data_IF_125452383829
#
_entry.id   IF_125452383829
#
_cell.length_a   1.000
_cell.length_b   1.000
_cell.length_c   1.000
_cell.angle_alpha   90.00
_cell.angle_beta   90.00
_cell.angle_gamma   90.00
#
_symmetry.space_group_name_H-M   'P 1'
#
loop_
_entity.id
_entity.type
_entity.pdbx_description
1 polymer ?
#
# COMPACT_ATOMS: atom_id res chain seq x y z
N UNK A 1 16.58 7.01 5.01
CA UNK A 1 16.40 6.47 4.29
C UNK A 1 15.09 6.61 3.34
N UNK A 2 14.70 6.94 2.59
CA UNK A 2 13.38 7.75 1.94
C UNK A 2 12.93 6.46 1.30
N UNK A 3 11.70 5.70 1.79
CA UNK A 3 11.61 4.38 0.63
C UNK A 3 10.48 4.48 -0.18
N UNK A 4 9.39 5.48 -0.21
CA UNK A 4 8.20 6.04 -0.92
C UNK A 4 8.69 7.39 -1.50
N UNK A 5 9.71 7.83 -1.17
CA UNK A 5 9.84 9.66 -1.73
C UNK A 5 8.61 10.36 -0.81
N UNK A 6 8.62 10.22 0.00
CA UNK A 6 7.32 10.29 0.81
C UNK A 6 8.23 11.39 2.15
N UNK A 7 8.56 12.39 1.84
CA UNK A 7 9.28 13.14 3.63
C UNK A 7 8.62 13.44 4.72
N UNK A 8 7.86 12.87 5.01
CA UNK A 8 6.54 12.41 6.05
C UNK A 8 6.88 11.08 7.28
N UNK A 9 6.78 11.79 8.52
CA UNK A 9 6.59 10.20 9.44
C UNK A 9 5.13 10.07 9.49
N UNK A 10 5.67 8.99 9.53
CA UNK A 10 3.50 7.81 9.93
C UNK A 10 3.88 7.92 11.69
N UNK A 11 2.86 8.00 11.93
CA UNK A 11 2.49 7.62 13.95
C UNK A 11 2.61 6.34 13.95
N UNK A 12 1.68 5.51 13.19
CA UNK A 12 1.40 4.03 13.17
C UNK A 12 2.48 3.02 12.20
N UNK A 13 2.24 2.25 12.56
CA UNK A 13 2.84 0.92 11.68
C UNK A 13 1.77 -0.18 11.17
N UNK A 14 1.85 -0.19 10.11
CA UNK A 14 1.06 -0.79 9.68
C UNK A 14 1.27 -2.14 9.11
N UNK A 15 1.71 -3.26 9.60
CA UNK A 15 2.63 -4.84 9.39
C UNK A 15 1.75 -5.82 8.95
N UNK A 16 2.34 -6.93 7.60
CA UNK A 16 1.68 -8.36 7.69
C UNK A 16 2.84 -9.13 8.88
N UNK A 17 3.05 -9.56 9.65
CA UNK A 17 3.90 -10.50 10.36
C UNK A 17 3.55 -12.01 9.74
N UNK A 18 4.62 -12.53 9.06
CA UNK A 18 4.66 -14.14 9.16
C UNK A 18 5.85 -14.74 10.18
N UNK A 19 5.25 -15.12 11.38
CA UNK A 19 5.95 -15.78 11.86
C UNK A 19 5.18 -17.33 12.70
N UNK A 20 6.17 -18.08 13.57
CA UNK A 20 5.38 -19.34 14.15
C UNK A 20 3.91 -18.60 15.17
N UNK A 21 3.69 -19.46 15.91
CA UNK A 21 3.03 -19.38 16.83
C UNK A 21 3.20 -18.84 18.25
N UNK A 22 4.60 -19.46 18.63
CA UNK A 22 5.28 -19.45 20.19
C UNK A 22 5.70 -17.93 19.80
N UNK A 23 6.25 -17.55 18.87
CA UNK A 23 6.58 -16.32 18.59
C UNK A 23 5.47 -15.24 18.71
N UNK A 24 4.65 -15.37 17.98
CA UNK A 24 3.47 -14.89 17.95
C UNK A 24 2.47 -14.55 19.20
N UNK A 25 2.56 -15.73 19.99
CA UNK A 25 2.28 -15.35 21.72
C UNK A 25 3.43 -14.52 22.66
N UNK A 26 4.37 -14.57 21.83
CA UNK A 26 5.63 -14.25 22.54
C UNK A 26 5.44 -12.31 22.31
N UNK A 27 5.22 -12.04 21.05
CA UNK A 27 5.65 -10.59 20.62
C UNK A 27 4.09 -9.84 21.34
N UNK A 28 2.89 -10.77 21.13
CA UNK A 28 1.69 -10.24 21.78
C UNK A 28 1.48 -9.87 23.27
N UNK A 29 2.36 -10.86 23.81
CA UNK A 29 2.81 -11.00 25.49
C UNK A 29 3.58 -9.45 25.98
N UNK A 30 4.78 -9.50 25.16
CA UNK A 30 6.02 -8.58 25.02
C UNK A 30 5.00 -6.92 24.90
N UNK A 31 4.10 -6.60 23.64
CA UNK A 31 3.22 -5.41 23.74
C UNK A 31 2.46 -4.87 24.82
N UNK A 32 1.79 -6.10 25.62
CA UNK A 32 0.80 -5.98 26.53
C UNK A 32 1.73 -5.69 27.50
N UNK A 33 2.97 -5.93 28.44
CA UNK A 33 3.58 -5.69 29.53
C UNK A 33 4.73 -4.57 29.09
N UNK A 34 4.93 -3.96 27.92
CA UNK A 34 5.29 -2.69 27.92
C UNK A 34 4.40 -1.60 27.47
N UNK A 35 2.78 -2.01 27.28
CA UNK A 35 1.70 -1.15 27.48
C UNK A 35 1.48 -0.48 26.22
N UNK A 36 2.07 -1.07 24.97
CA UNK A 36 2.21 -0.39 23.55
C UNK A 36 0.98 -0.97 23.02
N UNK A 37 0.49 0.33 22.49
CA UNK A 37 -1.17 0.21 21.59
C UNK A 37 -1.04 -0.84 20.82
N UNK A 38 -1.67 -1.67 20.44
CA UNK A 38 -2.02 -2.91 18.90
C UNK A 38 -3.12 -3.20 18.98
N UNK A 39 -2.89 -3.14 17.35
CA UNK A 39 -4.45 -4.02 16.64
C UNK A 39 -3.73 -5.44 16.14
N UNK A 40 -3.62 -5.97 16.50
CA UNK A 40 -3.33 -7.50 15.61
C UNK A 40 -4.49 -8.49 15.71
N UNK A 41 -5.07 -8.39 14.36
CA UNK A 41 -5.98 -9.40 13.80
C UNK A 41 -5.54 -10.28 12.39
N UNK A 42 -6.85 -10.40 11.84
CA UNK A 42 -6.54 -12.12 11.07
C UNK A 42 -6.07 -10.85 9.48
N UNK A 43 -5.15 -11.77 8.36
CA UNK A 43 -4.62 -11.13 7.23
C UNK A 43 -4.95 -9.91 7.19
N UNK A 44 -4.08 -9.04 6.42
CA UNK A 44 -3.85 -7.55 5.97
C UNK A 44 -5.33 -7.81 4.54
N UNK A 45 -5.57 -8.37 4.05
CA UNK A 45 -6.20 -8.83 2.92
C UNK A 45 -7.96 -9.36 3.36
N UNK A 46 -7.81 -9.28 4.62
CA UNK A 46 -9.32 -9.61 4.75
C UNK A 46 -9.78 -8.06 6.22
N UNK A 47 -8.91 -6.94 6.37
CA UNK A 47 -9.03 -5.96 7.15
C UNK A 47 -10.11 -4.90 5.69
N UNK A 48 -10.28 -5.00 4.49
CA UNK A 48 -10.76 -4.57 3.62
C UNK A 48 -12.03 -5.42 2.75
N UNK A 49 -12.63 -4.95 2.24
CA UNK A 49 -13.65 -6.11 1.04
C UNK A 49 -12.92 -5.86 -0.12
N UNK A 50 -12.50 -4.78 -0.74
CA UNK A 50 -10.91 -4.91 -1.52
C UNK A 50 -9.55 -5.68 -1.58
N UNK A 51 -9.00 -6.91 -1.61
CA UNK A 51 -8.18 -7.52 -1.82
C UNK A 51 -6.79 -6.64 -2.48
N UNK A 52 -5.73 -6.67 -2.18
CA UNK A 52 -4.16 -6.46 -2.64
C UNK A 52 -4.37 -7.10 -3.79
N UNK A 53 -3.40 -6.85 -4.63
CA UNK A 53 -3.48 -6.93 -6.15
C UNK A 53 -2.56 -8.41 -5.78
N UNK A 54 -3.18 -9.37 -6.12
CA UNK A 54 -2.44 -11.06 -5.72
C UNK A 54 -0.95 -10.92 -6.36
N UNK A 55 -0.17 -11.50 -5.65
CA UNK A 55 1.24 -11.81 -5.91
C UNK A 55 2.20 -10.46 -4.77
N UNK A 56 1.03 -9.76 -3.97
CA UNK A 56 1.96 -8.57 -3.54
C UNK A 56 3.19 -9.02 -2.65
N UNK A 57 3.29 -10.21 -2.08
CA UNK A 57 3.92 -10.70 -0.81
C UNK A 57 5.23 -10.77 -1.76
N UNK A 58 5.46 -11.75 -3.16
CA UNK A 58 6.11 -12.06 -3.74
C UNK A 58 7.15 -10.54 -4.19
N UNK A 59 6.24 -9.69 -4.80
CA UNK A 59 6.68 -8.36 -5.35
C UNK A 59 6.89 -7.80 -4.05
N UNK A 60 6.78 -7.61 -2.95
CA UNK A 60 7.35 -7.27 -1.95
C UNK A 60 8.95 -7.12 -1.35
N UNK A 61 9.46 -5.58 -1.71
CA UNK A 61 10.92 -5.58 -1.61
C UNK A 61 11.70 -5.53 -0.14
N UNK A 62 12.69 -6.17 -0.24
CA UNK A 62 13.29 -6.46 0.69
C UNK A 62 14.09 -5.11 1.47
N UNK A 63 13.80 -4.62 2.54
CA UNK A 63 14.80 -3.01 2.58
C UNK A 63 15.65 -3.60 3.70
N UNK A 64 15.71 -4.67 4.39
CA UNK A 64 16.56 -4.93 6.21
C UNK A 64 16.85 -6.30 5.87
N UNK A 65 17.25 -6.90 6.49
CA UNK A 65 17.49 -8.12 7.27
C UNK A 65 18.84 -8.04 8.30
N UNK A 66 18.30 -8.88 9.15
CA UNK A 66 18.96 -9.17 10.74
C UNK A 66 18.79 -10.39 11.25
N UNK A 67 19.54 -11.75 11.15
CA UNK A 67 19.55 -12.44 12.13
C UNK A 67 17.95 -13.55 12.19
N UNK A 68 18.07 -13.46 10.68
CA UNK A 68 16.45 -14.29 10.47
C UNK A 68 15.68 -13.41 10.57
N UNK A 69 16.02 -11.97 10.54
CA UNK A 69 14.06 -11.15 10.76
C UNK A 69 14.52 -10.22 9.19
N UNK A 70 13.44 -10.13 8.68
CA UNK A 70 13.11 -9.68 7.00
C UNK A 70 11.94 -8.33 7.36
N UNK A 71 12.25 -7.36 7.07
CA UNK A 71 11.33 -6.67 6.75
C UNK A 71 11.55 -6.06 4.89
N UNK A 72 10.12 -5.93 4.52
CA UNK A 72 10.13 -6.04 3.33
C UNK A 72 8.94 -4.93 3.32
N UNK A 73 9.10 -4.03 2.62
CA UNK A 73 7.72 -3.03 1.84
C UNK A 73 7.34 -3.34 0.60
N UNK A 74 5.82 -2.81 0.27
CA UNK A 74 5.09 -3.15 -0.63
C UNK A 74 5.88 -2.38 -2.35
N UNK A 75 5.49 -3.17 -3.16
CA UNK A 75 5.79 -2.60 -4.33
C UNK A 75 5.07 -1.50 -4.40
N UNK A 76 5.85 -0.43 -5.41
CA UNK A 76 5.08 1.08 -5.34
C UNK A 76 3.57 0.73 -6.27
N UNK A 77 3.34 -0.18 -6.57
CA UNK A 77 1.84 -0.22 -7.38
C UNK A 77 1.03 -0.95 -6.25
N UNK A 78 1.25 -1.79 -5.49
CA UNK A 78 0.91 -2.51 -4.30
C UNK A 78 0.58 -1.53 -3.18
N UNK A 79 1.44 -0.78 -3.31
CA UNK A 79 1.55 0.43 -2.09
C UNK A 79 0.00 1.16 -2.58
N UNK A 80 0.41 1.55 -3.43
CA UNK A 80 -1.19 2.62 -4.36
C UNK A 80 -2.62 1.97 -4.03
N UNK A 81 -2.54 0.62 -4.14
CA UNK A 81 -3.79 0.07 -4.38
C UNK A 81 -4.13 0.50 -2.38
N UNK A 82 -3.23 -0.31 -1.84
CA UNK A 82 -3.16 -0.08 -0.34
C UNK A 82 -3.99 1.44 0.13
N UNK A 83 -3.30 2.10 -0.28
CA UNK A 83 -4.09 3.66 0.07
C UNK A 83 -5.52 3.80 -0.60
N UNK A 84 -5.85 3.47 -2.03
CA UNK A 84 -6.87 3.47 -2.81
C UNK A 84 -7.97 3.10 -2.01
N UNK A 85 -7.65 1.75 -1.78
CA UNK A 85 -8.24 1.28 -0.46
C UNK A 85 -8.91 1.71 0.95
N UNK A 86 -8.16 2.04 1.37
CA UNK A 86 -8.69 3.04 2.86
C UNK A 86 -9.43 3.93 2.55
N UNK A 87 -8.92 4.61 1.39
CA UNK A 87 -9.99 6.13 0.77
C UNK A 87 -10.51 7.18 1.54
N UNK A 88 -8.94 7.39 2.58
CA UNK A 88 -8.93 8.89 3.38
C UNK A 88 -8.19 9.97 2.51
N UNK A 89 -8.78 11.43 2.35
CA UNK A 89 -8.54 12.30 2.01
C UNK A 89 -6.79 12.48 1.42
N UNK A 90 -6.14 11.92 2.72
CA UNK A 90 -4.61 12.12 2.86
C UNK A 90 -4.12 10.37 1.99
N UNK A 91 -4.80 9.60 1.86
CA UNK A 91 -4.43 8.70 0.81
C UNK A 91 -4.49 8.57 -0.56
N UNK A 92 -5.16 9.61 -1.46
CA UNK A 92 -4.71 10.12 -2.78
C UNK A 92 -3.57 11.17 -2.84
N UNK A 93 -3.15 11.67 -1.99
CA UNK A 93 -2.04 12.68 -1.88
C UNK A 93 -0.87 11.62 -1.93
N UNK A 94 -1.02 10.47 -0.66
CA UNK A 94 0.49 9.41 -0.82
C UNK A 94 0.30 8.64 -1.77
N UNK A 95 -0.47 8.52 -2.27
CA UNK A 95 -0.90 7.10 -3.50
C UNK A 95 0.07 8.30 -5.50
N UNK A 96 -0.44 9.38 -5.01
CA UNK A 96 0.16 10.23 -6.43
C UNK A 96 1.61 10.84 -6.27
N UNK A 97 1.83 11.29 -4.82
CA UNK A 97 3.33 11.04 -4.23
C UNK A 97 4.44 10.13 -5.19
N UNK A 98 3.60 9.04 -4.66
CA UNK A 98 4.52 7.82 -4.93
C UNK A 98 4.40 7.48 -6.22
N UNK A 99 3.42 7.80 -7.16
CA UNK A 99 3.65 7.31 -8.70
C UNK A 99 4.12 8.16 -8.81
N UNK A 100 4.54 9.50 -8.79
CA UNK A 100 5.58 10.78 -9.39
C UNK A 100 6.85 10.26 -8.74
N UNK A 101 7.32 9.86 -7.74
CA UNK A 101 8.50 9.69 -7.33
C UNK A 101 9.25 8.40 -8.33
N UNK A 102 8.47 7.23 -8.61
CA UNK A 102 8.47 6.38 -9.47
C UNK A 102 8.35 6.03 -10.38
N UNK A 103 7.74 7.10 -11.36
CA UNK A 103 7.29 7.62 -12.71
C UNK A 103 6.47 6.58 -13.20
N UNK A 104 5.00 6.16 -12.24
CA UNK A 104 4.23 5.47 -13.00
C UNK A 104 3.07 6.24 -13.73
N UNK A 105 3.23 5.06 -14.76
CA UNK A 105 2.05 6.35 -15.76
C UNK A 105 0.61 5.39 -15.23
N UNK A 106 -0.38 6.19 -15.59
CA UNK A 106 -1.71 5.34 -15.75
C UNK A 106 -1.89 4.45 -16.07
N UNK A 107 -1.41 4.07 -17.16
CA UNK A 107 -1.52 2.44 -17.83
C UNK A 107 -0.37 1.80 -16.83
N UNK A 108 0.23 1.74 -16.46
CA UNK A 108 0.89 0.81 -15.39
C UNK A 108 -0.03 1.05 -14.07
N UNK A 109 -1.03 1.58 -13.79
CA UNK A 109 -2.01 1.67 -12.59
C UNK A 109 -2.98 0.64 -13.00
N UNK A 110 -3.40 1.26 -14.03
CA UNK A 110 -4.78 0.30 -15.00
C UNK A 110 -4.19 -1.11 -14.94
N UNK A 111 -2.72 -1.15 -15.70
CA UNK A 111 -2.80 -2.64 -16.25
C UNK A 111 -2.37 -3.63 -14.76
N UNK A 112 -2.20 -2.92 -13.45
CA UNK A 112 -1.96 -3.29 -12.20
C UNK A 112 -3.37 -4.07 -11.46
N UNK A 113 -4.30 -3.10 -12.12
CA UNK A 113 -6.01 -4.05 -11.55
C UNK A 113 -6.38 -5.39 -11.99
N UNK A 114 -5.63 -5.85 -13.02
CA UNK A 114 -5.78 -7.08 -13.27
C UNK A 114 -5.74 -8.19 -12.44
N UNK A 115 -4.81 -7.64 -11.49
CA UNK A 115 -4.02 -8.62 -10.55
C UNK A 115 -5.42 -8.84 -9.49
N UNK A 116 -6.06 -7.31 -9.05
CA UNK A 116 -7.16 -7.68 -8.01
C UNK A 116 -8.27 -8.38 -8.53
N UNK A 117 -8.70 -9.37 -7.42
CA UNK A 117 -10.29 -9.99 -7.94
C UNK A 117 -11.27 -8.91 -7.01
N UNK A 118 -12.17 -8.52 -7.50
CA UNK A 118 -13.01 -7.56 -7.03
C UNK A 118 -14.02 -8.15 -6.92
N UNK A 119 -14.49 -8.25 -5.36
CA UNK A 119 -16.31 -8.83 -5.18
C UNK A 119 -17.04 -7.92 -5.41
N UNK A 120 -18.25 -8.02 -5.37
CA UNK A 120 -19.23 -7.64 -5.94
C UNK A 120 -19.79 -7.17 -4.45
N UNK A 121 -19.28 -5.91 -4.07
CA UNK A 121 -19.90 -4.97 -3.21
C UNK A 121 -19.56 -3.32 -3.16
N UNK A 122 -20.35 -2.46 -2.15
CA UNK A 122 -20.29 -1.13 -2.32
C UNK A 122 -19.09 -0.66 -2.24
N UNK A 123 -18.07 -1.37 -1.08
CA UNK A 123 -16.63 -0.84 -0.95
C UNK A 123 -15.91 -1.29 -2.21
N UNK A 124 -15.98 -2.28 -3.45
CA UNK A 124 -15.23 -2.10 -4.55
C UNK A 124 -15.99 -1.09 -5.46
N UNK A 125 -17.52 -0.72 -5.05
CA UNK A 125 -18.04 0.26 -6.57
C UNK A 125 -16.95 1.74 -6.01
N UNK A 126 -16.72 1.79 -4.59
CA UNK A 126 -16.46 3.41 -4.06
C UNK A 126 -14.79 3.14 -4.65
N UNK A 127 -14.04 2.03 -4.46
CA UNK A 127 -12.64 1.75 -4.78
C UNK A 127 -12.53 2.13 -6.19
N UNK A 128 -13.16 1.08 -7.26
CA UNK A 128 -13.56 2.19 -8.22
C UNK A 128 -13.53 3.14 -9.15
N UNK A 129 -14.60 3.69 -7.73
CA UNK A 129 -14.97 5.21 -8.26
C UNK A 129 -13.35 5.93 -8.16
N UNK A 130 -12.61 5.87 -6.56
CA UNK A 130 -11.26 6.81 -6.04
C UNK A 130 -10.30 6.35 -7.24
N UNK A 131 -10.37 4.85 -7.79
CA UNK A 131 -9.42 4.65 -9.34
C UNK A 131 -9.47 5.28 -10.32
N UNK A 132 -10.70 5.75 -10.80
CA UNK A 132 -11.21 6.30 -11.44
C UNK A 132 -10.44 7.65 -11.41
N UNK A 133 -10.61 8.39 -10.16
CA UNK A 133 -10.54 9.44 -10.31
C UNK A 133 -8.63 10.08 -9.63
N UNK A 134 -8.22 8.59 -9.83
CA UNK A 134 -6.55 8.86 -9.52
C UNK A 134 -6.03 8.68 -10.74
N UNK A 135 -6.50 7.90 -11.70
CA UNK A 135 -6.06 7.60 -13.14
C UNK A 135 -6.03 9.34 -14.22
N UNK A 136 -7.12 9.56 -13.67
CA UNK A 136 -7.70 10.85 -14.56
C UNK A 136 -7.13 11.91 -14.21
N UNK A 137 -6.27 12.00 -12.65
CA UNK A 137 -5.23 12.91 -12.20
C UNK A 137 -3.70 12.50 -12.98
N UNK A 138 -3.26 11.30 -13.06
CA UNK A 138 -1.89 10.90 -13.52
C UNK A 138 -2.17 11.35 -15.15
N UNK A 139 -3.15 11.17 -15.86
CA UNK A 139 -3.38 11.16 -17.22
C UNK A 139 -2.88 13.22 -17.32
N UNK A 140 -3.63 13.77 -16.75
CA UNK A 140 -3.27 14.74 -16.59
C UNK A 140 -2.27 15.57 -16.46
N UNK A 141 -1.51 14.95 -15.33
CA UNK A 141 -0.14 15.54 -15.22
C UNK A 141 0.64 15.24 -16.19
N UNK A 142 0.61 13.69 -17.00
CA UNK A 142 1.15 13.72 -18.49
C UNK A 142 1.39 14.54 -19.05
N UNK A 143 -0.01 14.96 -19.28
CA UNK A 143 -0.47 16.00 -20.50
C UNK A 143 0.28 17.69 -20.33
N UNK A 144 0.53 17.47 -18.97
CA UNK A 144 0.69 19.05 -18.86
C UNK A 144 2.63 19.13 -18.83
N UNK A 145 2.93 17.95 -18.33
CA UNK A 145 4.61 17.92 -19.29
C UNK A 145 4.86 17.52 -20.20
N UNK A 146 4.11 17.21 -20.86
CA UNK A 146 4.24 17.09 -22.70
C UNK A 146 4.04 18.19 -23.29
N UNK A 147 3.64 19.68 -22.60
CA UNK A 147 3.54 20.74 -23.04
C UNK A 147 4.27 21.80 -22.95
N UNK A 148 5.38 21.74 -22.22
CA UNK A 148 6.48 22.13 -21.74
C UNK A 148 7.59 22.20 -22.75
N UNK A 149 7.68 22.79 -24.23
CA UNK A 149 8.81 22.80 -25.11
C UNK A 149 9.85 23.48 -24.31
N UNK A 150 11.51 23.15 -24.32
CA UNK A 150 12.36 23.86 -24.24
C UNK A 150 12.55 24.62 -25.40
#
# INVERSE_FOLDING_TARGET
>A
MELYGLPRGTMDIDAEISCDSDFYEALVHHLKEKGIQFNIGDNIDHWGVVPLPSGYRERARRIFEDHGTEVKILDPLDFIFSKLRRGVAQDMEDALAVARHFALSSQDVSDHTNKVNFPLSDETFLFKKRLRQFLAILEKDSDQQGKNPV
#
